data_IF_281628248565
#
_entry.id   IF_281628248565
#
_cell.length_a   1.000
_cell.length_b   1.000
_cell.length_c   1.000
_cell.angle_alpha   90.00
_cell.angle_beta   90.00
_cell.angle_gamma   90.00
#
_symmetry.space_group_name_H-M   'P 1'
#
loop_
_entity.id
_entity.type
_entity.pdbx_description
1 polymer ?
#
# COMPACT_ATOMS: atom_id res chain seq x y z
N UNK A 1 11.60 -13.90 -5.97
CA UNK A 1 10.56 -13.23 -6.32
C UNK A 1 10.45 -12.01 -5.48
N UNK A 2 10.91 -10.70 -5.54
CA UNK A 2 10.82 -9.28 -4.49
C UNK A 2 9.42 -9.34 -3.88
N UNK A 3 9.14 -9.45 -2.01
CA UNK A 3 7.89 -9.21 -1.68
C UNK A 3 7.68 -7.72 -1.35
N UNK A 4 6.89 -6.76 -1.91
CA UNK A 4 6.42 -5.80 -1.40
C UNK A 4 5.31 -5.81 -0.89
N UNK A 5 4.88 -5.06 0.49
CA UNK A 5 4.08 -4.63 1.62
C UNK A 5 3.67 -3.95 1.75
N UNK A 6 2.44 -3.13 1.05
CA UNK A 6 1.72 -2.10 1.95
C UNK A 6 0.89 -2.16 3.35
N UNK A 7 1.06 -1.03 3.57
CA UNK A 7 0.26 -0.91 5.18
C UNK A 7 -0.50 0.30 5.60
N UNK A 8 -1.31 0.42 5.90
CA UNK A 8 -2.59 1.29 6.54
C UNK A 8 -2.87 0.68 7.74
N UNK A 9 -4.09 1.91 8.68
CA UNK A 9 -4.19 1.22 9.40
C UNK A 9 -5.28 0.27 9.70
N UNK A 10 -6.62 0.03 9.08
CA UNK A 10 -7.27 -1.07 8.86
C UNK A 10 -7.60 -1.85 7.80
N UNK A 11 -6.64 -1.54 6.85
CA UNK A 11 -6.63 -2.44 5.50
C UNK A 11 -8.18 -3.12 4.91
N UNK A 12 -8.79 -2.01 4.49
CA UNK A 12 -9.88 -1.67 4.16
C UNK A 12 -9.98 -0.89 2.82
N UNK A 13 -9.37 -0.03 2.97
CA UNK A 13 -8.88 0.90 2.10
C UNK A 13 -7.81 1.36 1.40
N UNK A 14 -6.85 2.36 1.70
CA UNK A 14 -5.71 2.96 0.67
C UNK A 14 -4.43 1.70 0.63
N UNK A 15 -4.50 0.89 1.77
CA UNK A 15 -3.10 -0.49 1.43
C UNK A 15 -4.21 -1.60 0.54
N UNK A 16 -5.14 -1.62 0.47
CA UNK A 16 -5.75 -3.07 -0.87
C UNK A 16 -6.25 -2.25 -1.99
N UNK A 17 -6.51 -1.02 -2.09
CA UNK A 17 -5.81 -0.63 -3.25
C UNK A 17 -4.95 -0.24 -3.86
N UNK A 18 -3.57 0.05 -2.85
CA UNK A 18 -2.37 0.17 -3.81
C UNK A 18 -1.58 -1.37 -3.95
N UNK A 19 -2.20 -2.53 -3.54
CA UNK A 19 -2.02 -3.82 -3.48
C UNK A 19 -2.46 -4.05 -4.92
N UNK A 20 -4.01 -4.28 -4.93
CA UNK A 20 -4.75 -4.30 -6.29
C UNK A 20 -4.31 -3.04 -8.08
N UNK A 21 -3.80 -1.56 -7.48
CA UNK A 21 -3.12 -1.44 -8.30
C UNK A 21 -1.99 -1.72 -8.77
N UNK A 22 -0.84 -2.06 -7.80
CA UNK A 22 0.16 -2.37 -8.01
C UNK A 22 0.84 -3.82 -8.67
N UNK A 23 -0.57 -4.43 -8.47
CA UNK A 23 -0.73 -6.02 -9.08
C UNK A 23 -0.65 -5.83 -10.48
N UNK A 24 -1.99 -4.94 -10.96
CA UNK A 24 -2.12 -4.44 -12.62
C UNK A 24 -1.24 -3.52 -12.86
N UNK A 25 -0.50 -2.81 -12.24
CA UNK A 25 0.86 -1.94 -13.05
C UNK A 25 1.77 -3.03 -13.51
N UNK A 26 2.15 -4.29 -12.32
CA UNK A 26 3.30 -5.27 -12.98
C UNK A 26 2.46 -6.21 -13.86
N UNK A 27 1.22 -6.46 -13.71
CA UNK A 27 0.72 -7.48 -15.15
C UNK A 27 0.97 -6.76 -16.69
N UNK A 28 0.42 -5.00 -16.53
CA UNK A 28 0.66 -4.52 -17.58
C UNK A 28 1.80 -4.44 -17.91
N UNK A 29 3.52 -4.55 -17.28
CA UNK A 29 4.52 -4.41 -17.33
C UNK A 29 5.25 -5.87 -17.97
N UNK A 30 4.45 -7.14 -17.34
CA UNK A 30 5.28 -8.66 -17.64
C UNK A 30 6.02 -8.69 -16.34
N UNK A 31 6.27 -8.10 -15.03
CA UNK A 31 6.67 -8.28 -14.11
C UNK A 31 6.05 -9.15 -12.96
N UNK A 32 4.68 -9.56 -12.80
CA UNK A 32 3.80 -10.10 -11.98
C UNK A 32 4.32 -11.62 -11.41
N UNK A 33 5.88 -12.33 -12.10
CA UNK A 33 6.54 -13.18 -11.49
C UNK A 33 7.83 -12.43 -10.77
N UNK A 34 8.07 -11.76 -10.90
CA UNK A 34 9.33 -10.87 -10.29
C UNK A 34 9.17 -10.77 -8.86
N UNK A 35 7.42 -9.62 -8.51
CA UNK A 35 7.34 -9.17 -7.38
C UNK A 35 6.24 -9.80 -7.06
N UNK A 36 5.98 -10.26 -5.71
CA UNK A 36 4.72 -10.62 -5.08
C UNK A 36 4.08 -9.01 -3.99
N UNK A 37 2.97 -8.80 -4.10
CA UNK A 37 2.61 -7.66 -3.93
C UNK A 37 1.73 -8.48 -2.49
N UNK A 38 1.24 -7.63 -1.64
CA UNK A 38 0.64 -7.97 -0.34
C UNK A 38 -0.16 -6.53 -0.12
N UNK A 39 -0.86 -6.83 1.30
CA UNK A 39 -1.11 -6.02 2.01
C UNK A 39 -1.48 -6.35 3.29
N UNK A 40 -1.09 -5.61 4.30
CA UNK A 40 -1.91 -5.50 5.95
C UNK A 40 -2.22 -4.41 6.59
N UNK A 41 -2.85 -4.58 7.21
CA UNK A 41 -2.90 -3.00 8.68
C UNK A 41 -2.40 -3.27 10.48
N UNK A 42 -2.20 -2.25 10.59
CA UNK A 42 -1.56 -2.27 11.91
C UNK A 42 -2.15 -2.53 13.18
N UNK A 43 -4.21 -1.86 12.69
CA UNK A 43 -5.25 -2.48 13.30
C UNK A 43 -6.43 -2.48 12.82
N UNK A 44 -5.96 -3.66 11.71
CA UNK A 44 -6.95 -4.52 10.72
C UNK A 44 -7.78 -5.54 11.83
N UNK A 45 -8.80 -5.43 11.65
CA UNK A 45 -9.70 -6.74 11.99
C UNK A 45 -10.09 -7.54 11.03
N UNK A 46 -9.34 -8.55 11.33
CA UNK A 46 -8.65 -10.24 10.32
C UNK A 46 -9.86 -10.40 9.43
N UNK A 47 -10.19 -10.38 8.06
CA UNK A 47 -11.06 -11.46 7.50
C UNK A 47 -12.01 -9.89 7.33
N UNK A 48 -11.58 -8.74 7.86
CA UNK A 48 -12.57 -7.45 7.01
C UNK A 48 -12.78 -6.84 5.51
N UNK A 49 -14.25 -7.35 4.92
CA UNK A 49 -13.74 -6.71 3.65
C UNK A 49 -13.24 -5.34 3.47
N UNK A 50 -12.86 -5.04 2.08
CA UNK A 50 -12.89 -3.93 1.44
C UNK A 50 -14.11 -2.60 1.49
N UNK A 51 -13.60 -1.30 1.84
CA UNK A 51 -14.36 -0.57 1.77
C UNK A 51 -15.39 -0.36 0.40
N UNK A 52 -16.70 -0.31 0.70
CA UNK A 52 -17.44 -0.43 -0.58
C UNK A 52 -17.10 0.58 -1.89
N UNK A 53 -16.66 1.67 -0.87
CA UNK A 53 -16.00 2.96 -1.82
C UNK A 53 -14.83 2.50 -2.51
N UNK A 54 -13.94 1.78 -2.13
CA UNK A 54 -12.88 0.84 -2.18
C UNK A 54 -12.97 0.09 -3.66
N UNK A 55 -13.93 -0.71 -3.35
CA UNK A 55 -14.46 -1.62 -4.24
C UNK A 55 -14.73 -0.78 -5.45
N UNK A 56 -15.49 0.19 -5.65
CA UNK A 56 -16.06 0.66 -6.62
C UNK A 56 -15.35 1.04 -7.51
N UNK A 57 -14.41 2.29 -6.76
CA UNK A 57 -13.45 2.83 -7.24
C UNK A 57 -12.36 2.24 -8.17
N UNK A 58 -11.95 0.90 -7.21
CA UNK A 58 -11.10 -0.01 -8.03
C UNK A 58 -11.86 -0.68 -9.43
N UNK A 59 -12.55 -0.88 -9.38
CA UNK A 59 -13.65 -1.19 -10.68
C UNK A 59 -13.69 -0.23 -11.62
N UNK A 60 -13.72 0.80 -11.43
CA UNK A 60 -13.56 2.23 -12.30
C UNK A 60 -12.04 1.99 -13.22
N UNK A 61 -11.24 1.40 -12.04
CA UNK A 61 -9.94 0.89 -12.35
C UNK A 61 -9.85 -0.44 -13.37
N UNK A 62 -10.75 -1.25 -13.35
CA UNK A 62 -11.10 -2.43 -14.18
C UNK A 62 -10.35 -3.69 -13.34
N UNK A 63 -10.63 -3.20 -12.08
CA UNK A 63 -10.59 -4.27 -10.66
C UNK A 63 -11.48 -5.15 -9.70
N UNK A 64 -11.83 -6.05 -9.40
CA UNK A 64 -12.08 -6.11 -8.99
C UNK A 64 -11.85 -6.94 -7.32
N UNK A 65 -11.83 -5.78 -5.92
CA UNK A 65 -11.42 -5.94 -4.56
C UNK A 65 -12.57 -6.71 -4.06
N UNK A 66 -13.57 -6.95 -4.49
CA UNK A 66 -14.83 -7.54 -3.43
C UNK A 66 -13.98 -8.91 -2.41
N UNK A 67 -13.48 -9.64 -3.47
CA UNK A 67 -12.77 -10.79 -2.23
C UNK A 67 -11.73 -10.46 -1.33
N UNK A 68 -10.77 -8.83 -1.29
CA UNK A 68 -10.35 -8.95 -0.38
C UNK A 68 -10.59 -8.87 1.02
N UNK A 69 -9.75 -9.18 1.85
CA UNK A 69 -9.63 -9.77 3.17
C UNK A 69 -8.95 -8.66 4.36
N UNK A 70 -9.30 -8.24 4.83
CA UNK A 70 -7.95 -7.72 5.78
C UNK A 70 -7.45 -8.29 6.39
N UNK A 71 -6.46 -7.90 6.57
CA UNK A 71 -5.36 -8.81 7.47
C UNK A 71 -4.41 -8.19 8.19
N UNK A 72 -4.22 -8.75 9.34
CA UNK A 72 -3.52 -8.07 10.98
C UNK A 72 -1.91 -8.23 10.36
N UNK A 73 -1.23 -6.94 10.29
CA UNK A 73 0.08 -6.83 10.92
C UNK A 73 0.45 -7.88 11.69
N UNK A 74 1.80 -8.80 10.79
CA UNK A 74 2.46 -9.63 11.69
C UNK A 74 3.81 -9.81 11.29
N UNK A 75 4.95 -10.06 12.50
CA UNK A 75 5.81 -10.32 12.09
C UNK A 75 6.59 -11.18 10.78
N UNK A 76 5.45 -12.08 10.76
CA UNK A 76 5.79 -12.87 9.02
C UNK A 76 5.58 -12.29 7.61
N UNK A 77 4.28 -11.42 8.20
CA UNK A 77 4.51 -10.05 6.71
C UNK A 77 5.64 -9.14 6.91
N UNK A 78 5.96 -8.95 8.09
CA UNK A 78 7.27 -8.03 8.24
C UNK A 78 8.59 -8.67 7.09
N UNK A 79 8.34 -9.69 7.17
CA UNK A 79 9.95 -10.14 6.76
C UNK A 79 9.94 -10.13 5.26
N UNK A 80 9.04 -8.83 4.19
CA UNK A 80 9.07 -8.44 3.11
C UNK A 80 10.41 -7.88 2.74
N UNK A 81 10.83 -7.67 1.33
CA UNK A 81 11.89 -7.07 1.15
C UNK A 81 11.46 -5.33 1.48
N UNK A 82 10.70 -5.17 1.08
CA UNK A 82 9.86 -3.84 1.05
C UNK A 82 8.73 -3.66 1.82
N UNK A 83 8.45 -2.52 2.50
CA UNK A 83 7.38 -2.02 2.97
C UNK A 83 6.91 -0.77 3.01
N UNK A 84 6.07 -0.84 2.50
CA UNK A 84 5.30 0.90 1.80
C UNK A 84 3.85 0.98 2.75
N UNK A 85 4.11 2.35 3.73
CA UNK A 85 3.11 2.15 4.86
C UNK A 85 2.56 3.74 4.22
N UNK A 86 1.25 4.22 4.51
CA UNK A 86 0.51 5.33 3.83
C UNK A 86 0.68 6.28 4.37
N UNK A 87 1.65 6.16 6.04
CA UNK A 87 1.94 7.39 6.65
C UNK A 87 2.90 7.35 7.61
N UNK A 88 3.39 7.99 7.90
CA UNK A 88 4.56 8.47 9.11
C UNK A 88 4.57 7.87 10.57
N UNK A 89 2.91 8.42 10.72
CA UNK A 89 2.94 7.32 12.09
C UNK A 89 2.70 5.60 11.51
N UNK A 90 2.44 4.98 10.62
CA UNK A 90 2.02 3.72 10.49
C UNK A 90 3.94 2.86 10.06
N UNK A 91 4.55 4.00 9.48
CA UNK A 91 6.17 4.11 10.26
C UNK A 91 6.96 3.70 11.17
N UNK A 92 6.76 4.92 11.64
CA UNK A 92 7.05 5.31 13.27
C UNK A 92 6.23 3.75 14.22
N UNK A 93 5.36 3.31 13.88
CA UNK A 93 4.31 2.15 14.40
C UNK A 93 5.36 0.99 14.10
N UNK A 94 5.89 0.39 13.32
CA UNK A 94 6.32 -0.70 12.42
C UNK A 94 7.72 -0.25 12.93
N UNK A 95 8.26 0.21 12.77
CA UNK A 95 9.84 0.53 13.57
C UNK A 95 9.69 0.35 14.81
N UNK A 96 8.94 1.43 15.53
CA UNK A 96 8.97 1.21 17.30
C UNK A 96 8.84 -0.34 17.73
N UNK A 97 8.01 -0.72 17.28
CA UNK A 97 7.38 -2.27 17.55
C UNK A 97 8.21 -3.54 16.99
N UNK A 98 8.71 -3.26 15.91
CA UNK A 98 9.99 -3.98 14.65
C UNK A 98 10.92 -3.33 14.33
N UNK A 99 12.11 -3.00 15.33
CA UNK A 99 13.37 -2.66 15.28
C UNK A 99 13.32 -3.20 13.50
N UNK A 100 14.24 -4.40 14.23
CA UNK A 100 14.44 -5.22 12.56
C UNK A 100 13.56 -5.29 11.14
N UNK A 101 13.05 -3.91 11.30
CA UNK A 101 12.31 -3.78 9.65
C UNK A 101 12.82 -2.20 9.58
N UNK A 102 13.83 -1.81 10.28
CA UNK A 102 15.18 -0.53 9.88
C UNK A 102 15.43 -1.06 8.53
N UNK A 103 15.60 -0.19 7.80
CA UNK A 103 15.81 -0.11 6.23
C UNK A 103 15.23 -0.72 5.33
N UNK A 104 13.77 -1.08 5.86
CA UNK A 104 12.96 -1.75 4.34
C UNK A 104 11.65 -1.20 4.62
N UNK A 105 11.60 -0.43 5.94
CA UNK A 105 9.98 0.41 5.95
C UNK A 105 10.07 1.84 5.47
N UNK A 106 9.62 2.24 4.72
CA UNK A 106 9.33 4.26 4.12
C UNK A 106 7.74 4.22 3.80
N UNK A 107 7.87 5.86 3.87
CA UNK A 107 6.43 6.21 3.86
C UNK A 107 6.60 5.84 1.87
N UNK A 108 5.07 5.29 1.91
CA UNK A 108 4.93 5.24 -0.08
C UNK A 108 5.66 6.83 -0.82
N UNK A 109 5.06 7.90 -0.48
CA UNK A 109 5.55 9.02 -0.67
C UNK A 109 7.06 9.29 -0.99
N UNK A 110 7.61 9.38 0.36
CA UNK A 110 9.40 9.34 0.75
C UNK A 110 9.85 8.04 -0.30
N UNK A 111 9.33 6.89 -0.72
CA UNK A 111 10.33 5.89 -1.51
C UNK A 111 10.23 6.25 -2.88
N UNK A 112 8.59 6.83 -3.09
CA UNK A 112 7.84 7.11 -4.69
C UNK A 112 9.03 8.64 -5.29
N UNK A 113 9.63 9.51 -4.24
CA UNK A 113 9.92 10.60 -5.09
C UNK A 113 11.35 10.68 -4.71
N UNK A 114 12.47 10.07 -3.63
CA UNK A 114 13.36 10.13 -3.38
C UNK A 114 13.45 11.55 -2.47
N UNK A 115 12.47 12.12 -2.06
CA UNK A 115 12.23 13.10 -1.29
C UNK A 115 12.49 12.46 0.89
N UNK A 116 13.18 11.85 1.14
CA UNK A 116 13.83 11.46 2.86
C UNK A 116 14.02 12.59 3.20
N UNK A 117 12.66 12.89 3.93
CA UNK A 117 12.79 13.75 5.27
C UNK A 117 12.18 14.84 5.08
N UNK A 118 10.95 15.16 4.00
CA UNK A 118 10.17 16.13 4.17
C UNK A 118 8.65 15.33 4.72
N UNK A 119 8.13 16.76 5.74
CA UNK A 119 6.90 17.00 6.54
C UNK A 119 5.81 15.94 6.25
N UNK A 120 5.43 16.78 4.46
CA UNK A 120 4.24 16.43 4.14
C UNK A 120 4.25 15.19 2.96
N UNK A 121 4.03 13.77 3.37
CA UNK A 121 4.20 12.65 3.11
C UNK A 121 3.44 11.76 3.11
N UNK A 122 2.29 12.12 3.40
CA UNK A 122 1.24 11.20 3.88
C UNK A 122 0.07 11.21 3.28
N UNK A 123 -0.84 9.59 2.75
CA UNK A 123 -1.44 9.56 2.17
C UNK A 123 -2.91 10.18 3.07
N UNK A 124 -3.51 11.14 2.27
CA UNK A 124 -4.67 11.20 3.53
C UNK A 124 -5.67 10.15 3.18
N UNK A 125 -6.54 9.62 4.49
CA UNK A 125 -7.51 8.54 4.93
C UNK A 125 -8.60 9.37 4.43
N UNK A 126 -9.15 8.15 3.35
CA UNK A 126 -10.40 8.73 2.39
C UNK A 126 -11.61 7.24 3.69
N UNK A 127 -11.36 6.96 4.68
CA UNK A 127 -12.41 6.29 5.36
C UNK A 127 -13.08 7.46 6.12
N UNK A 128 -14.91 6.93 5.94
CA UNK A 128 -15.98 7.78 5.95
C UNK A 128 -16.35 8.93 5.47
N UNK A 129 -15.49 8.86 4.44
CA UNK A 129 -15.92 10.04 3.03
C UNK A 129 -16.71 9.67 1.66
N UNK A 130 -16.41 10.57 0.55
CA UNK A 130 -17.65 10.06 -0.30
C UNK A 130 -16.93 9.50 -1.26
N UNK A 131 -17.16 8.94 -2.81
CA UNK A 131 -16.41 7.80 -3.91
C UNK A 131 -15.53 9.06 -4.41
N UNK A 132 -15.62 10.25 -4.40
CA UNK A 132 -14.75 10.87 -4.83
C UNK A 132 -13.58 11.40 -4.22
N UNK A 133 -13.70 10.91 -2.75
CA UNK A 133 -12.03 11.27 -1.87
C UNK A 133 -11.56 10.01 -1.80
N UNK A 134 -12.74 8.97 -2.06
CA UNK A 134 -11.71 7.40 -2.39
C UNK A 134 -10.67 7.89 -3.97
N UNK A 135 -11.63 7.95 -4.94
CA UNK A 135 -11.26 8.30 -6.07
C UNK A 135 -10.01 9.35 -6.17
N UNK A 136 -10.04 10.24 -5.49
CA UNK A 136 -8.54 10.89 -5.59
C UNK A 136 -7.55 10.46 -4.38
N UNK A 137 -7.68 10.01 -3.71
CA UNK A 137 -6.33 8.89 -2.85
C UNK A 137 -6.04 7.75 -3.85
N UNK A 138 -6.82 7.13 -4.58
CA UNK A 138 -6.45 5.86 -5.69
C UNK A 138 -5.58 6.75 -6.59
N UNK A 139 -6.18 7.62 -7.41
CA UNK A 139 -5.07 8.44 -8.55
C UNK A 139 -3.93 8.67 -7.74
N UNK A 140 -3.53 9.64 -6.23
CA UNK A 140 -2.51 9.95 -5.77
C UNK A 140 -1.64 8.81 -5.78
N UNK A 141 -2.34 7.05 -4.89
CA UNK A 141 -1.63 6.13 -5.05
C UNK A 141 -0.90 5.59 -6.34
N UNK A 142 -2.38 5.87 -7.36
CA UNK A 142 -1.34 4.95 -8.48
C UNK A 142 0.02 5.89 -9.38
N UNK A 143 -0.17 7.10 -9.24
CA UNK A 143 1.30 8.01 -9.36
C UNK A 143 2.43 7.80 -8.95
N UNK A 144 2.46 7.43 -7.48
CA UNK A 144 3.50 7.13 -6.95
C UNK A 144 3.72 5.81 -7.03
N UNK A 145 2.96 4.79 -6.94
CA UNK A 145 3.49 2.95 -7.36
C UNK A 145 3.62 3.41 -8.61
N UNK A 146 3.84 4.12 -9.95
CA UNK A 146 4.50 4.15 -10.92
C UNK A 146 6.08 4.69 -10.95
N UNK A 147 6.18 5.32 -9.58
CA UNK A 147 7.89 6.06 -9.44
C UNK A 147 8.23 4.83 -8.49
N UNK A 148 7.86 4.18 -7.39
CA UNK A 148 8.20 2.66 -7.02
C UNK A 148 8.36 1.74 -8.08
N UNK A 149 7.62 1.40 -8.95
CA UNK A 149 8.20 0.75 -9.93
C UNK A 149 9.70 0.79 -10.55
N UNK A 150 9.90 2.47 -11.54
CA UNK A 150 10.67 2.46 -11.73
C UNK A 150 11.94 2.79 -11.15
N UNK A 151 11.45 2.42 -9.56
CA UNK A 151 12.88 2.69 -8.77
C UNK A 151 13.23 1.34 -8.68
N UNK A 152 12.24 0.23 -8.12
CA UNK A 152 12.56 -1.08 -8.22
C UNK A 152 12.80 -1.76 -9.36
N UNK A 153 13.29 -0.79 -10.55
CA UNK A 153 14.06 -1.49 -12.02
C UNK A 153 15.66 -0.96 -11.61
N UNK A 154 16.00 -0.19 -10.90
CA UNK A 154 17.09 0.75 -11.01
C UNK A 154 18.09 0.17 -9.66
N UNK A 155 17.29 -0.62 -8.69
CA UNK A 155 18.14 -1.18 -7.78
C UNK A 155 18.19 -3.31 -7.99
#
# INVERSE_FOLDING_TARGET
MKRVVFVCTGNTCRSSMAEALFKKILQEQGRERDIMVESCGIAAVEGMPASSNAVKVMKEEGIDISSHRARQLSEEILKADLILTMTKNHKDYILNRFPNTKGRVFVLEEFASDRMGDEDVDISDPYGGDEETYRRVAMEIKEKLKNVLARLEKN
#
